data_IF_218872454956
#
_entry.id   IF_218872454956
#
_cell.length_a   1.000
_cell.length_b   1.000
_cell.length_c   1.000
_cell.angle_alpha   90.00
_cell.angle_beta   90.00
_cell.angle_gamma   90.00
#
_symmetry.space_group_name_H-M   'P 1'
#
loop_
_entity.id
_entity.type
_entity.pdbx_description
1 polymer ?
#
# COMPACT_ATOMS: atom_id res chain seq x y z
N UNK A 1 -8.10 2.66 -43.99
CA UNK A 1 -6.51 1.82 -43.83
C UNK A 1 -6.02 1.80 -42.69
N UNK A 2 -6.53 2.47 -41.77
CA UNK A 2 -6.34 2.87 -40.44
C UNK A 2 -6.80 1.95 -39.04
N UNK A 3 -7.63 0.73 -39.66
CA UNK A 3 -8.42 -0.20 -38.75
C UNK A 3 -7.30 -1.69 -38.19
N UNK A 4 -6.11 -1.48 -39.40
CA UNK A 4 -5.75 -3.19 -38.82
C UNK A 4 -4.53 -2.67 -38.42
N UNK A 5 -4.00 -1.19 -38.34
CA UNK A 5 -2.60 -0.86 -37.73
C UNK A 5 -2.40 -0.48 -36.33
N UNK A 6 -3.63 -0.52 -35.94
CA UNK A 6 -4.03 -0.46 -33.97
C UNK A 6 -4.61 -1.40 -33.42
N UNK A 7 -4.71 -2.54 -34.39
CA UNK A 7 -5.24 -4.37 -33.46
C UNK A 7 -4.61 -4.62 -32.93
N UNK A 8 -3.25 -4.56 -33.35
CA UNK A 8 -1.91 -5.32 -32.57
C UNK A 8 -0.87 -4.73 -32.02
N UNK A 9 -0.34 -3.68 -31.53
CA UNK A 9 0.14 -3.24 -31.26
C UNK A 9 -0.36 -2.81 -28.92
N UNK A 10 -1.53 -2.37 -29.13
CA UNK A 10 -2.16 -2.04 -28.01
C UNK A 10 -2.24 -2.73 -26.48
N UNK A 11 -2.58 -4.41 -26.93
CA UNK A 11 -2.70 -5.02 -25.69
C UNK A 11 -1.45 -5.39 -24.42
N UNK A 12 -0.42 -5.09 -25.45
CA UNK A 12 0.93 -4.85 -23.91
C UNK A 12 0.97 -3.59 -23.25
N UNK A 13 0.77 -2.38 -24.37
CA UNK A 13 0.30 -0.81 -23.49
C UNK A 13 -0.77 -0.57 -22.77
N UNK A 14 -1.74 -1.46 -22.55
CA UNK A 14 -2.97 -1.50 -21.95
C UNK A 14 -2.50 -2.91 -20.93
N UNK A 15 -2.15 -3.76 -20.96
CA UNK A 15 -1.62 -4.79 -19.57
C UNK A 15 -0.74 -3.82 -18.85
N UNK A 16 0.02 -2.95 -19.67
CA UNK A 16 1.43 -2.12 -18.61
C UNK A 16 0.72 -0.66 -17.75
N UNK A 17 -0.30 -0.48 -18.22
CA UNK A 17 -1.21 0.77 -17.65
C UNK A 17 -1.68 0.18 -16.90
N UNK A 18 -2.64 -1.10 -16.83
CA UNK A 18 -3.13 -1.61 -15.84
C UNK A 18 -2.23 -2.16 -14.51
N UNK A 19 -0.68 -2.68 -14.77
CA UNK A 19 0.27 -2.37 -13.79
C UNK A 19 0.75 -1.47 -12.97
N UNK A 20 1.31 -0.64 -13.78
CA UNK A 20 1.21 0.99 -13.83
C UNK A 20 0.30 1.67 -12.04
N UNK A 21 -0.64 1.49 -13.55
CA UNK A 21 -1.72 1.83 -12.45
C UNK A 21 -2.00 1.34 -10.88
N UNK A 22 -2.00 -0.04 -10.68
CA UNK A 22 -2.01 -0.74 -9.09
C UNK A 22 -1.00 -0.42 -8.75
N UNK A 23 0.37 -0.37 -9.14
CA UNK A 23 1.58 0.47 -8.47
C UNK A 23 1.61 1.19 -8.12
N UNK A 24 0.93 2.64 -9.05
CA UNK A 24 0.71 3.85 -8.48
C UNK A 24 -0.94 4.05 -7.38
N UNK A 25 -1.79 3.26 -7.56
CA UNK A 25 -2.72 3.32 -6.51
C UNK A 25 -2.37 2.56 -5.28
N UNK A 26 -1.79 1.93 -5.28
CA UNK A 26 -0.98 1.23 -3.83
C UNK A 26 -0.24 2.11 -2.96
N UNK A 27 1.25 2.75 -3.68
CA UNK A 27 2.05 3.34 -3.30
C UNK A 27 1.37 4.43 -2.81
N UNK A 28 0.38 5.52 -3.51
CA UNK A 28 -0.48 6.38 -3.22
C UNK A 28 -1.19 6.40 -2.17
N UNK A 29 -2.10 5.47 -2.03
CA UNK A 29 -2.54 4.85 -0.84
C UNK A 29 -2.19 4.87 0.17
N UNK A 30 -0.46 3.91 0.24
CA UNK A 30 0.41 4.01 1.39
C UNK A 30 0.91 5.29 1.69
N UNK A 31 1.66 6.19 0.84
CA UNK A 31 1.98 7.36 1.24
C UNK A 31 0.94 8.28 1.98
N UNK A 32 -0.42 8.60 1.54
CA UNK A 32 -1.70 9.11 2.29
C UNK A 32 -2.32 8.83 3.43
N UNK A 33 -2.17 7.44 3.79
CA UNK A 33 -2.61 6.67 5.01
C UNK A 33 -1.98 7.64 6.15
N UNK A 34 -0.84 8.15 6.42
CA UNK A 34 -0.27 8.36 7.44
C UNK A 34 -0.73 9.77 8.17
N UNK A 35 -1.25 10.61 7.09
CA UNK A 35 -2.06 11.85 7.18
C UNK A 35 -3.47 11.98 7.39
N UNK A 36 -3.67 10.64 6.68
CA UNK A 36 -5.74 10.65 7.25
C UNK A 36 -5.61 9.87 8.52
N UNK A 37 -5.52 8.59 8.63
CA UNK A 37 -5.43 8.61 10.34
C UNK A 37 -5.55 9.03 11.38
N UNK A 38 -4.61 10.27 11.21
CA UNK A 38 -4.00 11.03 12.32
C UNK A 38 -5.18 12.13 12.56
N UNK A 39 -6.01 12.52 11.35
CA UNK A 39 -6.95 13.37 11.40
C UNK A 39 -8.47 12.66 11.75
N UNK A 40 -8.53 10.90 11.11
CA UNK A 40 -9.62 10.27 11.85
C UNK A 40 -9.77 10.40 13.03
N UNK A 41 -8.23 9.77 13.58
CA UNK A 41 -8.71 9.31 14.91
C UNK A 41 -9.01 10.61 16.02
N UNK A 42 -8.31 11.70 15.70
CA UNK A 42 -8.54 13.35 16.38
C UNK A 42 -10.25 13.60 16.29
N UNK A 43 -10.71 13.07 15.41
CA UNK A 43 -12.49 13.35 15.29
C UNK A 43 -13.05 12.66 15.97
N UNK A 44 -12.62 11.14 15.86
CA UNK A 44 -13.33 10.02 17.09
C UNK A 44 -13.39 10.46 18.33
N UNK A 45 -11.84 10.72 18.59
CA UNK A 45 -11.37 10.86 20.23
C UNK A 45 -11.82 12.16 20.57
N UNK A 46 -11.75 13.22 19.95
CA UNK A 46 -12.45 14.62 20.24
C UNK A 46 -12.88 15.07 21.88
N UNK A 47 -14.29 14.19 21.96
CA UNK A 47 -14.81 14.23 23.54
C UNK A 47 -14.28 13.54 24.64
N UNK A 48 -12.73 12.35 23.95
CA UNK A 48 -12.27 11.83 25.71
C UNK A 48 -11.26 12.86 25.91
N UNK A 49 -11.20 12.60 26.65
CA UNK A 49 -9.85 13.08 27.80
C UNK A 49 -8.32 12.73 27.38
N UNK A 50 -7.49 13.63 27.45
CA UNK A 50 -6.01 13.06 26.67
C UNK A 50 -5.34 12.12 26.59
N UNK A 51 -5.72 11.04 28.20
CA UNK A 51 -4.91 9.83 28.26
C UNK A 51 -5.62 9.09 27.36
N UNK A 52 -6.74 9.01 27.38
CA UNK A 52 -7.51 7.88 26.58
C UNK A 52 -7.43 8.02 25.46
N UNK A 53 -7.04 9.77 24.83
CA UNK A 53 -6.83 9.76 23.37
C UNK A 53 -5.49 8.95 22.65
N UNK A 54 -4.57 9.30 23.84
CA UNK A 54 -3.40 8.42 23.34
C UNK A 54 -3.19 7.10 23.62
N UNK A 55 -4.21 6.51 24.40
CA UNK A 55 -4.10 5.08 24.48
C UNK A 55 -4.44 3.93 22.93
N UNK A 56 -5.71 5.23 22.68
CA UNK A 56 -6.96 4.52 21.49
C UNK A 56 -5.89 5.16 20.12
N UNK A 57 -4.74 5.93 19.91
CA UNK A 57 -4.04 6.18 18.89
C UNK A 57 -2.75 5.46 18.86
N UNK A 58 -2.27 5.01 20.36
CA UNK A 58 -1.06 3.87 19.98
C UNK A 58 -1.85 2.46 19.85
N UNK A 59 -3.21 1.93 20.45
CA UNK A 59 -3.91 1.07 19.83
C UNK A 59 -4.18 0.71 18.91
N UNK A 60 -4.80 1.93 17.99
CA UNK A 60 -4.92 2.13 16.40
C UNK A 60 -3.58 1.76 15.37
N UNK A 61 -2.98 2.56 16.01
CA UNK A 61 -1.26 2.35 15.06
C UNK A 61 -1.01 0.98 15.35
N UNK A 62 -0.15 0.64 16.43
CA UNK A 62 -0.71 -0.90 16.64
C UNK A 62 -0.69 -1.84 15.78
N UNK A 63 -2.54 -1.73 15.44
CA UNK A 63 -3.22 -2.48 14.71
C UNK A 63 -2.90 -2.53 13.56
N UNK A 64 -3.03 -1.33 12.64
CA UNK A 64 -2.38 -1.15 11.29
C UNK A 64 -0.99 -1.54 11.39
N UNK A 65 0.11 -1.44 11.91
CA UNK A 65 1.56 -2.08 11.87
C UNK A 65 1.44 -3.69 11.31
N UNK A 66 0.69 -3.98 12.73
CA UNK A 66 -0.04 -5.97 12.27
C UNK A 66 -0.43 -6.33 11.13
N UNK A 67 -1.34 -5.48 11.12
CA UNK A 67 -2.15 -6.01 9.39
C UNK A 67 -1.36 -5.32 8.58
N UNK A 68 -0.56 -4.50 8.31
CA UNK A 68 0.73 -4.31 6.66
C UNK A 68 1.74 -5.39 7.11
N UNK A 69 2.23 -5.89 8.34
CA UNK A 69 3.03 -7.04 8.73
C UNK A 69 2.51 -8.24 8.00
N UNK A 70 1.20 -8.46 8.02
CA UNK A 70 0.37 -9.86 7.32
C UNK A 70 0.32 -9.83 6.09
N UNK A 71 -0.44 -8.40 5.31
CA UNK A 71 -0.12 -7.93 4.38
C UNK A 71 1.27 -8.04 3.70
N UNK A 72 2.44 -7.66 4.09
CA UNK A 72 3.75 -8.38 3.90
C UNK A 72 3.93 -10.01 3.55
N UNK A 73 3.56 -10.59 4.27
CA UNK A 73 4.11 -11.73 5.06
C UNK A 73 3.19 -12.77 3.85
N UNK A 74 1.57 -12.52 3.56
CA UNK A 74 0.70 -12.96 2.63
C UNK A 74 1.07 -12.58 1.12
N UNK A 75 1.55 -11.15 0.91
CA UNK A 75 1.84 -10.56 -0.03
C UNK A 75 3.06 -11.34 -0.57
N UNK A 76 4.40 -11.73 -0.16
CA UNK A 76 5.15 -12.44 -0.35
C UNK A 76 5.00 -13.84 -0.81
N UNK A 77 4.15 -14.75 -0.11
CA UNK A 77 3.31 -15.99 -0.10
C UNK A 77 3.20 -16.19 -1.63
N UNK A 78 2.12 -14.92 -1.98
CA UNK A 78 1.39 -15.02 -3.44
C UNK A 78 1.83 -14.57 -4.25
N UNK A 79 3.10 -13.97 -3.87
CA UNK A 79 3.82 -13.45 -5.00
C UNK A 79 4.56 -14.56 -6.06
N UNK A 80 5.20 -15.85 -4.49
CA UNK A 80 5.86 -16.78 -4.88
C UNK A 80 4.46 -18.00 -5.47
N UNK A 81 3.36 -18.06 -4.83
CA UNK A 81 2.65 -18.91 -5.59
C UNK A 81 2.51 -18.57 -7.17
N UNK A 82 2.26 -17.30 -7.31
CA UNK A 82 1.72 -16.86 -8.51
C UNK A 82 3.48 -16.61 -9.64
N UNK A 83 4.57 -16.82 -9.43
CA UNK A 83 5.74 -16.66 -9.82
C UNK A 83 5.41 -17.58 -11.29
N UNK A 84 5.16 -18.53 -11.46
CA UNK A 84 5.08 -19.72 -12.61
C UNK A 84 4.12 -19.18 -13.54
N UNK A 85 3.13 -18.11 -13.14
CA UNK A 85 2.46 -17.34 -14.30
C UNK A 85 2.64 -16.53 -14.81
N UNK A 86 2.74 -16.66 -16.01
CA UNK A 86 3.39 -15.10 -17.18
C UNK A 86 1.94 -14.63 -17.60
N UNK A 87 2.40 -13.20 -17.68
CA UNK A 87 0.85 -12.39 -18.21
C UNK A 87 0.54 -13.31 -19.66
N UNK A 88 -0.51 -12.92 -20.37
CA UNK A 88 -1.27 -13.41 -21.28
C UNK A 88 0.04 -12.75 -22.43
N UNK A 89 -0.41 -11.36 -22.55
CA UNK A 89 0.46 -10.09 -23.74
C UNK A 89 1.80 -10.21 -23.41
N UNK A 90 2.18 -9.53 -22.50
CA UNK A 90 3.72 -8.87 -22.15
C UNK A 90 4.89 -10.81 -21.41
N UNK A 91 4.01 -11.92 -21.51
CA UNK A 91 4.89 -13.01 -20.76
C UNK A 91 5.59 -12.40 -19.68
N UNK A 92 5.19 -11.36 -18.89
CA UNK A 92 5.78 -10.68 -17.52
C UNK A 92 5.38 -11.75 -16.47
N UNK A 93 6.51 -12.07 -15.42
CA UNK A 93 5.91 -12.81 -14.51
C UNK A 93 4.69 -11.86 -13.42
N UNK A 94 3.76 -12.29 -13.33
CA UNK A 94 2.89 -11.65 -12.31
C UNK A 94 3.34 -11.34 -11.35
N UNK A 95 4.28 -12.56 -10.51
CA UNK A 95 4.86 -11.49 -9.35
C UNK A 95 5.47 -10.16 -9.33
N UNK A 96 5.98 -9.53 -10.52
CA UNK A 96 6.03 -8.19 -10.43
C UNK A 96 4.95 -7.18 -10.11
N UNK A 97 3.88 -7.78 -10.38
CA UNK A 97 2.18 -7.06 -10.56
C UNK A 97 1.88 -6.64 -9.01
N UNK A 98 1.92 -8.42 -8.17
CA UNK A 98 1.62 -8.36 -6.62
C UNK A 98 2.54 -8.29 -5.90
N UNK A 99 3.88 -8.56 -6.23
CA UNK A 99 4.81 -7.65 -5.21
C UNK A 99 4.39 -5.92 -4.88
N UNK A 100 3.53 -5.21 -5.94
CA UNK A 100 2.99 -3.73 -5.63
C UNK A 100 2.34 -3.95 -4.29
N UNK A 101 1.57 -5.04 -3.54
CA UNK A 101 1.43 -5.25 -2.32
C UNK A 101 2.03 -5.34 -1.14
N UNK A 102 3.16 -6.14 -1.21
CA UNK A 102 3.92 -6.10 -0.10
C UNK A 102 5.20 -4.99 -0.20
N UNK A 103 5.45 -4.32 -1.17
CA UNK A 103 6.57 -3.14 -1.15
C UNK A 103 5.48 -2.01 -0.64
N UNK A 104 4.07 -1.68 -1.16
CA UNK A 104 3.36 -0.80 -0.37
C UNK A 104 2.68 -0.88 1.08
N UNK A 105 2.62 -2.12 1.49
CA UNK A 105 2.27 -2.47 2.85
C UNK A 105 3.73 -2.23 3.73
N UNK A 106 5.40 -2.62 3.50
CA UNK A 106 6.60 -2.20 3.49
C UNK A 106 6.32 -0.79 3.49
N UNK A 107 6.08 0.40 2.53
CA UNK A 107 6.20 1.38 3.06
C UNK A 107 5.28 2.22 3.80
N UNK A 108 3.96 1.25 3.93
CA UNK A 108 3.17 2.20 5.13
C UNK A 108 3.64 1.90 6.51
N UNK A 109 4.36 0.57 6.87
CA UNK A 109 4.81 0.44 7.88
C UNK A 109 5.95 1.43 8.30
N UNK A 110 6.94 1.74 6.76
CA UNK A 110 8.10 2.54 7.44
C UNK A 110 7.48 4.44 7.48
N UNK A 111 6.71 4.40 6.69
CA UNK A 111 5.67 6.13 7.34
C UNK A 111 5.32 5.87 8.98
N UNK A 112 4.58 5.06 9.42
CA UNK A 112 3.81 4.94 10.43
C UNK A 112 4.83 4.80 11.65
N UNK A 113 6.03 4.02 11.27
CA UNK A 113 7.57 4.18 12.21
C UNK A 113 8.14 5.44 12.49
N UNK A 114 8.14 6.09 11.12
CA UNK A 114 8.85 7.74 11.38
C UNK A 114 7.63 8.61 11.95
N UNK A 115 6.55 8.20 11.68
CA UNK A 115 5.55 9.58 12.35
C UNK A 115 5.34 9.59 13.71
N UNK A 116 5.97 7.87 13.69
CA UNK A 116 5.82 7.86 15.89
C UNK A 116 6.80 8.40 16.07
N UNK A 117 8.55 8.21 15.64
CA UNK A 117 9.39 8.55 16.15
C UNK A 117 9.05 10.02 16.30
N UNK A 118 8.72 10.43 15.26
CA UNK A 118 8.83 12.23 14.93
C UNK A 118 8.01 12.67 16.10
N UNK A 119 6.77 11.94 16.63
CA UNK A 119 5.85 12.49 17.68
C UNK A 119 6.70 12.40 19.18
N UNK A 120 7.43 11.26 19.62
CA UNK A 120 8.75 11.19 20.95
C UNK A 120 9.74 12.11 20.53
N UNK A 121 10.12 12.44 19.16
CA UNK A 121 11.35 13.84 19.68
C UNK A 121 10.34 15.28 19.87
N UNK A 122 9.45 15.15 19.66
CA UNK A 122 8.77 16.42 19.75
C UNK A 122 8.00 17.29 21.25
N UNK A 123 8.29 15.47 22.08
CA UNK A 123 8.22 15.92 23.72
C UNK A 123 9.36 16.19 24.46
N UNK A 124 10.19 16.58 23.91
CA UNK A 124 11.25 17.25 24.48
C UNK A 124 11.32 18.80 24.06
#
# INVERSE_FOLDING_TARGET
MFRYLLARPLSWSEELARYLFVWVSLLGAAAGVGSSMKQGLDILTRYFPQKVQRVIDILVRASVIVFCGILVSKGIELTKIVHLQKSPAMRLPMSWVYSAVPVSAALMIFIAVTEFLSELGKGD
#
